data_IF_538593566180
#
_entry.id   IF_538593566180
#
_cell.length_a   1.000
_cell.length_b   1.000
_cell.length_c   1.000
_cell.angle_alpha   90.00
_cell.angle_beta   90.00
_cell.angle_gamma   90.00
#
_symmetry.space_group_name_H-M   'P 1'
#
loop_
_entity.id
_entity.type
_entity.pdbx_description
1 polymer ?
#
# COMPACT_ATOMS: atom_id res chain seq x y z
N UNK A 1 50.91 -0.68 5.43
CA UNK A 1 50.41 -0.74 3.71
C UNK A 1 49.94 -2.16 3.18
N UNK A 2 48.62 -2.34 3.17
CA UNK A 2 47.51 -1.26 2.37
C UNK A 2 45.84 -1.71 2.73
N UNK A 3 45.10 -1.19 3.37
CA UNK A 3 43.12 -1.35 3.43
C UNK A 3 43.05 -1.53 1.76
N UNK A 4 41.48 -1.86 1.83
CA UNK A 4 40.63 -1.40 1.29
C UNK A 4 39.36 -2.11 2.38
N UNK A 5 38.43 -0.86 3.32
CA UNK A 5 38.19 0.37 2.22
C UNK A 5 37.62 0.21 1.38
N UNK A 6 36.21 -0.42 1.15
CA UNK A 6 34.96 0.20 0.33
C UNK A 6 33.43 -0.66 0.90
N UNK A 7 32.69 0.16 0.71
CA UNK A 7 31.27 -0.60 0.82
C UNK A 7 30.64 -1.48 2.08
N UNK A 8 29.48 -1.92 2.75
CA UNK A 8 28.58 -0.82 2.65
C UNK A 8 27.77 -0.41 3.49
N UNK A 9 27.10 0.88 3.45
CA UNK A 9 26.27 0.82 4.82
C UNK A 9 25.19 0.08 4.85
N UNK A 10 25.10 -1.06 5.66
CA UNK A 10 23.81 -1.38 5.93
C UNK A 10 23.11 -0.58 6.62
N UNK A 11 21.79 -0.42 6.07
CA UNK A 11 20.82 0.01 6.68
C UNK A 11 19.40 -0.84 7.23
N UNK A 12 19.97 -1.04 8.79
CA UNK A 12 19.51 -1.52 9.89
C UNK A 12 18.38 -1.34 10.26
N UNK A 13 17.35 -0.65 9.36
CA UNK A 13 16.10 -0.10 9.86
C UNK A 13 15.06 -0.04 8.66
N UNK A 14 14.82 -0.97 8.67
CA UNK A 14 13.10 -1.81 7.89
C UNK A 14 12.28 -1.77 8.85
N UNK A 15 11.98 -0.97 9.44
CA UNK A 15 10.42 -0.83 10.74
C UNK A 15 9.50 -1.34 10.23
N UNK A 16 9.07 -2.29 9.48
CA UNK A 16 7.98 -2.86 8.93
C UNK A 16 6.79 -2.07 9.58
N UNK A 17 6.24 -0.83 9.54
CA UNK A 17 4.95 -0.35 9.93
C UNK A 17 3.66 -1.32 9.63
N UNK A 18 3.37 -1.58 11.02
CA UNK A 18 2.04 -2.46 11.07
C UNK A 18 1.39 -1.50 9.93
N UNK A 19 0.71 -1.40 8.88
CA UNK A 19 -0.02 -1.13 8.14
C UNK A 19 -0.92 -1.82 8.86
N UNK A 20 -1.82 -0.75 9.78
CA UNK A 20 -3.67 -1.04 10.16
C UNK A 20 -4.01 -0.97 8.82
N UNK A 21 -4.48 -1.38 8.24
CA UNK A 21 -5.31 -1.51 6.98
C UNK A 21 -6.95 -1.21 7.52
N UNK A 22 -7.42 -1.21 8.96
CA UNK A 22 -8.39 -0.51 9.02
C UNK A 22 -8.31 1.27 9.24
N UNK A 23 -7.21 1.60 9.07
CA UNK A 23 -6.71 3.22 9.09
C UNK A 23 -6.35 3.67 7.86
N UNK A 24 -6.24 2.99 6.78
CA UNK A 24 -5.86 3.41 5.31
C UNK A 24 -7.59 4.63 5.09
N UNK A 25 -7.44 5.40 4.26
CA UNK A 25 -7.68 6.43 3.91
C UNK A 25 -8.17 5.57 2.74
N UNK A 26 -8.20 4.48 1.97
CA UNK A 26 -8.73 4.07 1.23
C UNK A 26 -9.54 2.45 1.67
N UNK A 27 -10.84 2.33 1.00
CA UNK A 27 -11.68 1.37 1.31
C UNK A 27 -11.40 0.34 -0.05
N UNK A 28 -11.28 -1.11 0.08
CA UNK A 28 -11.16 -1.84 -1.03
C UNK A 28 -13.02 -1.74 -1.59
N UNK A 29 -13.16 -1.27 -2.86
CA UNK A 29 -14.26 -1.44 -3.74
C UNK A 29 -15.35 -3.22 -3.54
N UNK A 30 -16.24 -2.41 -2.89
CA UNK A 30 -16.84 -4.16 -2.41
C UNK A 30 -17.10 -4.46 -3.86
N UNK A 31 -17.62 -3.76 -4.74
CA UNK A 31 -18.53 -4.23 -6.06
C UNK A 31 -17.51 -5.15 -6.98
N UNK A 32 -16.06 -4.01 -7.05
CA UNK A 32 -15.14 -4.86 -7.69
C UNK A 32 -14.63 -6.10 -6.42
N UNK A 33 -14.56 -6.38 -5.52
CA UNK A 33 -14.32 -7.47 -4.72
C UNK A 33 -15.22 -8.86 -5.14
N UNK A 34 -16.02 -8.53 -5.51
CA UNK A 34 -17.11 -9.38 -5.55
C UNK A 34 -17.08 -9.90 -7.20
N UNK A 35 -16.52 -8.91 -8.09
CA UNK A 35 -16.01 -9.59 -9.32
C UNK A 35 -14.86 -10.43 -8.93
N UNK A 36 -13.90 -10.19 -8.12
CA UNK A 36 -12.59 -11.28 -7.87
C UNK A 36 -11.42 -9.75 -8.25
N UNK A 37 -11.78 -8.42 -8.35
CA UNK A 37 -10.87 -7.66 -8.73
C UNK A 37 -10.25 -7.14 -7.57
N UNK A 38 -9.15 -7.08 -7.08
CA UNK A 38 -8.26 -5.89 -6.17
C UNK A 38 -8.83 -4.14 -6.81
N UNK A 39 -9.07 -3.55 -5.81
CA UNK A 39 -9.10 -2.10 -6.11
C UNK A 39 -9.04 -1.43 -4.73
N UNK A 40 -8.34 -0.36 -4.02
CA UNK A 40 -8.11 0.33 -3.58
C UNK A 40 -9.01 1.98 -3.50
N UNK A 41 -9.62 2.22 -3.02
CA UNK A 41 -10.44 3.40 -3.30
C UNK A 41 -10.83 4.45 -2.11
N UNK A 42 -10.48 6.16 -2.82
CA UNK A 42 -10.31 7.06 -1.09
C UNK A 42 -11.97 7.12 -1.07
N UNK A 43 -12.32 6.86 0.44
CA UNK A 43 -13.91 7.24 0.77
C UNK A 43 -14.08 8.07 0.25
N UNK A 44 -15.83 8.40 0.06
CA UNK A 44 -16.11 9.25 -0.71
C UNK A 44 -16.22 9.77 -2.39
N UNK A 45 -15.13 8.86 -2.56
CA UNK A 45 -14.89 8.85 -4.11
C UNK A 45 -15.41 7.47 -4.95
N UNK A 46 -15.68 7.84 -6.15
CA UNK A 46 -16.16 6.82 -7.44
C UNK A 46 -15.26 5.81 -7.62
N UNK A 47 -15.15 4.71 -7.85
CA UNK A 47 -14.55 3.18 -7.83
C UNK A 47 -13.71 3.79 -9.69
N UNK A 48 -12.38 3.71 -9.34
CA UNK A 48 -11.89 4.01 -10.66
C UNK A 48 -12.58 2.82 -11.92
N UNK A 49 -12.61 1.75 -11.56
CA UNK A 49 -12.86 0.84 -12.27
C UNK A 49 -14.46 0.53 -12.63
N UNK A 50 -15.40 0.51 -11.76
CA UNK A 50 -16.51 0.08 -12.04
C UNK A 50 -17.04 1.04 -11.30
N UNK A 51 -17.12 2.85 -11.15
CA UNK A 51 -17.61 4.04 -11.10
C UNK A 51 -18.32 3.62 -9.94
N UNK A 52 -18.78 3.35 -9.24
CA UNK A 52 -19.19 2.88 -8.09
C UNK A 52 -19.03 3.66 -6.96
N UNK A 53 -19.67 4.54 -6.44
CA UNK A 53 -19.39 5.46 -5.39
C UNK A 53 -18.87 4.37 -3.90
N UNK A 54 -17.90 4.60 -3.11
CA UNK A 54 -16.89 4.01 -2.25
C UNK A 54 -17.08 4.40 -0.80
N UNK A 55 -17.89 4.43 -0.09
CA UNK A 55 -18.43 4.76 1.07
C UNK A 55 -17.52 4.30 2.45
#
# INVERSE_FOLDING_TARGET
MSKPEQQELVNHQGQGALVDFANLPGVRCPECQKKGVETWVIRGRACPVCRHECL
#
